data_IF_342224217537
#
_entry.id   IF_342224217537
#
_cell.length_a   1.000
_cell.length_b   1.000
_cell.length_c   1.000
_cell.angle_alpha   90.00
_cell.angle_beta   90.00
_cell.angle_gamma   90.00
#
_symmetry.space_group_name_H-M   'P 1'
#
loop_
_entity.id
_entity.type
_entity.pdbx_description
1 polymer ?
#
# COMPACT_ATOMS: atom_id res chain seq x y z
N UNK A 1 -5.83 -9.04 10.33
CA UNK A 1 -6.22 -7.94 8.88
C UNK A 1 -7.05 -8.35 7.87
N UNK A 2 -7.41 -9.22 7.30
CA UNK A 2 -8.69 -9.20 6.31
C UNK A 2 -9.79 -8.60 6.93
N UNK A 3 -10.68 -9.47 8.30
CA UNK A 3 -11.07 -9.46 8.73
C UNK A 3 -12.03 -8.15 8.76
N UNK A 4 -10.89 -6.80 9.14
CA UNK A 4 -11.00 -5.68 9.30
C UNK A 4 -10.78 -5.00 8.02
N UNK A 5 -10.60 -5.39 6.74
CA UNK A 5 -10.66 -4.89 5.42
C UNK A 5 -11.71 -5.44 4.90
N UNK A 6 -12.67 -5.90 5.44
CA UNK A 6 -13.63 -6.64 4.94
C UNK A 6 -14.67 -6.03 6.10
N UNK A 7 -14.93 -5.84 7.04
CA UNK A 7 -15.16 -5.07 7.60
C UNK A 7 -15.63 -3.55 7.30
N UNK A 8 -14.03 -2.41 6.54
CA UNK A 8 -13.94 -1.24 6.28
C UNK A 8 -14.75 -1.15 5.08
N UNK A 9 -14.37 -2.32 4.16
CA UNK A 9 -15.72 -2.32 2.59
C UNK A 9 -16.90 -2.19 3.52
N UNK A 10 -17.16 -2.91 4.03
CA UNK A 10 -18.69 -3.31 4.52
C UNK A 10 -19.41 -1.91 4.68
N UNK A 11 -18.90 -1.47 5.77
CA UNK A 11 -19.15 -0.69 6.36
C UNK A 11 -19.17 1.03 5.56
N UNK A 12 -18.14 1.42 4.24
CA UNK A 12 -17.94 1.72 3.80
C UNK A 12 -19.05 2.05 2.30
N UNK A 13 -19.72 0.82 1.98
CA UNK A 13 -20.90 0.27 1.21
C UNK A 13 -21.65 0.95 1.90
N UNK A 14 -22.02 0.77 3.04
CA UNK A 14 -23.90 1.09 3.97
C UNK A 14 -23.65 2.67 4.16
N UNK A 15 -21.98 3.61 4.33
CA UNK A 15 -22.06 4.82 4.29
C UNK A 15 -22.50 5.79 3.34
N UNK A 16 -22.19 4.96 1.82
CA UNK A 16 -22.24 5.69 0.37
C UNK A 16 -23.84 5.05 -0.15
N UNK A 17 -24.52 4.02 0.41
CA UNK A 17 -25.95 3.63 -0.05
C UNK A 17 -26.74 4.06 1.37
N UNK A 18 -26.71 4.31 2.46
CA UNK A 18 -27.75 4.62 3.30
C UNK A 18 -27.08 6.43 3.68
N UNK A 19 -27.91 7.03 2.56
CA UNK A 19 -27.67 8.57 2.84
C UNK A 19 -27.87 9.19 4.54
N UNK A 20 -28.86 8.54 5.08
CA UNK A 20 -29.31 9.06 6.32
C UNK A 20 -28.63 8.83 7.73
N UNK A 21 -27.10 8.03 7.30
CA UNK A 21 -26.31 7.47 8.42
C UNK A 21 -24.98 7.56 7.59
N UNK A 22 -23.79 8.45 8.38
CA UNK A 22 -22.67 8.16 7.30
C UNK A 22 -21.35 8.26 7.48
N UNK A 23 -21.69 7.64 8.76
CA UNK A 23 -20.41 7.93 9.62
C UNK A 23 -19.81 6.62 10.64
N UNK A 24 -20.48 5.36 10.10
CA UNK A 24 -20.10 3.82 10.14
C UNK A 24 -18.99 3.20 10.57
N UNK A 25 -18.35 3.93 9.17
CA UNK A 25 -16.37 3.68 8.66
C UNK A 25 -16.02 4.63 9.80
N UNK A 26 -16.16 5.85 10.18
CA UNK A 26 -15.60 7.02 10.92
C UNK A 26 -15.66 6.39 12.42
N UNK A 27 -16.71 6.30 12.93
CA UNK A 27 -16.98 5.44 13.90
C UNK A 27 -16.26 4.08 14.66
N UNK A 28 -16.22 3.27 13.50
CA UNK A 28 -15.57 2.18 13.78
C UNK A 28 -13.88 2.42 14.00
N UNK A 29 -13.11 3.41 12.89
CA UNK A 29 -11.87 3.45 13.21
C UNK A 29 -11.75 3.99 14.33
N UNK A 30 -12.54 4.69 15.12
CA UNK A 30 -12.86 5.35 16.61
C UNK A 30 -12.45 4.71 17.45
N UNK A 31 -13.12 3.30 17.14
CA UNK A 31 -13.12 2.01 18.42
C UNK A 31 -12.58 1.01 17.72
N UNK A 32 -13.08 0.43 17.56
CA UNK A 32 -12.42 -1.80 17.41
C UNK A 32 -11.44 -1.33 16.06
N UNK A 33 -11.35 -0.45 15.03
CA UNK A 33 -10.96 -1.00 13.73
C UNK A 33 -9.66 -0.05 14.08
N UNK A 34 -9.01 0.49 14.98
CA UNK A 34 -8.20 1.72 15.09
C UNK A 34 -7.00 1.02 15.05
N UNK A 35 -6.78 0.21 15.48
CA UNK A 35 -5.34 -0.78 15.63
C UNK A 35 -5.07 -1.61 14.39
N UNK A 36 -6.43 -1.51 13.27
CA UNK A 36 -6.19 -2.62 12.36
C UNK A 36 -6.70 -1.11 11.14
N UNK A 37 -6.10 0.11 11.25
CA UNK A 37 -6.56 1.68 10.87
C UNK A 37 -6.19 1.30 9.07
N UNK A 38 -5.01 0.44 9.02
CA UNK A 38 -4.51 -0.05 7.23
C UNK A 38 -5.22 -0.61 6.88
N UNK A 39 -5.87 -1.56 7.07
CA UNK A 39 -6.91 -2.41 6.87
C UNK A 39 -7.88 -2.25 6.31
N UNK A 40 -8.48 -1.56 7.37
CA UNK A 40 -9.78 -0.48 7.14
C UNK A 40 -9.97 0.18 6.36
N UNK A 41 -8.99 1.34 5.71
CA UNK A 41 -8.78 2.23 4.48
C UNK A 41 -8.54 1.48 3.04
N UNK A 42 -7.84 0.54 3.32
CA UNK A 42 -7.42 -0.06 2.06
C UNK A 42 -8.90 -1.35 1.88
N UNK A 43 -9.71 -1.40 2.89
CA UNK A 43 -11.14 -2.41 2.74
C UNK A 43 -12.19 -1.21 1.91
N UNK A 44 -12.09 -0.05 2.78
CA UNK A 44 -12.45 1.56 2.18
C UNK A 44 -12.11 1.43 0.53
N UNK A 45 -11.39 1.38 -0.17
CA UNK A 45 -10.43 0.96 -1.31
C UNK A 45 -11.61 0.02 -2.14
N UNK A 46 -11.95 -1.13 -1.70
CA UNK A 46 -12.95 -1.96 -2.74
C UNK A 46 -13.93 -1.12 -2.28
N UNK A 47 -14.75 -0.61 -1.69
CA UNK A 47 -15.66 0.01 -1.58
C UNK A 47 -16.16 1.01 -2.93
N UNK A 48 -15.14 1.95 -2.80
CA UNK A 48 -14.99 2.71 -4.14
C UNK A 48 -14.49 2.18 -5.25
N UNK A 49 -14.07 1.32 -5.34
CA UNK A 49 -13.72 0.43 -6.50
C UNK A 49 -15.56 -0.06 -7.26
N UNK A 50 -16.10 -0.29 -5.97
CA UNK A 50 -17.64 -0.60 -6.64
C UNK A 50 -18.90 0.37 -6.89
N UNK A 51 -18.48 1.43 -6.15
CA UNK A 51 -19.20 2.93 -5.99
C UNK A 51 -18.58 3.92 -6.97
N UNK A 52 -19.06 3.41 -8.45
CA UNK A 52 -18.69 4.83 -9.43
C UNK A 52 -18.81 6.24 -9.11
N UNK A 53 -19.18 6.33 -8.20
CA UNK A 53 -19.88 7.60 -7.91
C UNK A 53 -18.60 8.59 -6.57
N UNK A 54 -18.16 7.43 -5.70
CA UNK A 54 -17.45 7.98 -4.41
C UNK A 54 -16.12 8.09 -4.43
N UNK A 55 -15.44 7.41 -6.02
CA UNK A 55 -13.94 8.33 -5.60
C UNK A 55 -14.15 9.77 -6.19
N UNK A 56 -14.90 10.46 -7.18
CA UNK A 56 -14.63 11.77 -7.12
C UNK A 56 -15.45 12.99 -5.67
N UNK A 57 -16.19 12.19 -5.00
CA UNK A 57 -16.42 12.69 -3.62
C UNK A 57 -15.00 12.50 -2.58
N UNK A 58 -14.79 11.11 -3.01
CA UNK A 58 -13.60 10.79 -1.57
C UNK A 58 -12.73 11.52 -1.92
N UNK A 59 -11.76 11.84 -3.41
CA UNK A 59 -10.72 12.58 -3.49
C UNK A 59 -10.97 14.39 -2.90
N UNK A 60 -12.12 14.61 -2.97
CA UNK A 60 -12.31 15.88 -2.68
C UNK A 60 -12.25 16.60 -1.35
N UNK A 61 -12.84 15.36 -0.78
CA UNK A 61 -12.78 15.58 0.67
C UNK A 61 -11.23 14.74 1.37
N UNK A 62 -10.55 14.23 0.59
CA UNK A 62 -9.14 14.16 0.78
C UNK A 62 -8.49 15.95 0.90
N UNK A 63 -7.94 16.11 2.60
CA UNK A 63 -7.08 18.06 2.15
C UNK A 63 -7.19 18.33 3.15
N UNK A 64 -7.72 18.06 4.38
CA UNK A 64 -7.67 19.40 5.49
C UNK A 64 -7.32 18.51 6.91
N UNK A 65 -6.08 18.78 7.42
CA UNK A 65 -5.94 18.27 9.03
C UNK A 65 -7.19 18.36 9.84
N UNK A 66 -7.45 16.89 10.40
CA UNK A 66 -8.43 16.38 11.10
C UNK A 66 -9.91 16.14 10.88
N UNK A 67 -9.44 15.93 9.42
CA UNK A 67 -11.30 15.55 8.37
C UNK A 67 -10.92 14.07 8.17
N UNK A 68 -12.72 13.37 8.05
CA UNK A 68 -12.16 12.04 7.28
C UNK A 68 -12.44 12.70 5.66
N UNK A 69 -11.83 11.43 5.21
CA UNK A 69 -10.39 11.00 5.18
C UNK A 69 -9.32 11.14 5.98
N UNK A 70 -8.48 10.72 6.69
CA UNK A 70 -7.41 11.01 7.38
C UNK A 70 -6.55 11.64 6.51
N UNK A 71 -5.60 12.70 6.26
CA UNK A 71 -4.55 13.31 5.17
C UNK A 71 -3.63 12.54 4.61
N UNK A 72 -3.06 11.98 5.67
CA UNK A 72 -2.00 10.87 5.57
C UNK A 72 -2.49 9.56 4.71
N UNK A 73 -3.49 8.51 5.74
CA UNK A 73 -4.06 7.18 5.90
C UNK A 73 -4.77 6.97 4.66
N UNK A 74 -5.37 8.18 4.65
CA UNK A 74 -6.68 8.19 2.74
C UNK A 74 -6.09 7.79 2.17
N UNK A 75 -4.94 7.76 1.41
CA UNK A 75 -3.89 7.80 0.16
C UNK A 75 -4.12 5.89 0.51
N UNK A 76 -4.09 5.13 1.35
CA UNK A 76 -4.48 3.97 1.32
C UNK A 76 -6.20 3.34 0.74
N UNK A 77 -6.94 3.86 0.67
CA UNK A 77 -7.76 3.69 0.07
C UNK A 77 -8.03 3.56 -1.49
N UNK A 78 -7.00 4.33 -2.06
CA UNK A 78 -6.92 4.48 -3.42
C UNK A 78 -5.78 3.44 -3.98
N UNK A 79 -4.85 3.05 -3.00
CA UNK A 79 -4.02 1.62 -2.70
C UNK A 79 -4.89 0.26 -2.93
N UNK A 80 -5.62 0.32 -2.13
CA UNK A 80 -7.25 -0.91 -1.87
C UNK A 80 -8.19 -0.67 -3.44
N UNK A 81 -7.86 0.76 -3.57
CA UNK A 81 -9.21 0.42 -5.16
C UNK A 81 -7.75 -0.08 -6.15
N UNK A 82 -6.63 0.19 -6.44
CA UNK A 82 -5.78 -0.58 -7.11
C UNK A 82 -5.43 -1.81 -7.24
N UNK A 83 -5.64 -2.14 -5.65
CA UNK A 83 -6.09 -3.97 -5.81
C UNK A 83 -6.54 -4.28 -6.21
N UNK A 84 -8.17 -3.51 -5.79
CA UNK A 84 -9.35 -4.74 -6.33
C UNK A 84 -9.33 -4.25 -7.66
N UNK A 85 -8.73 -3.85 -8.73
CA UNK A 85 -8.73 -3.42 -10.19
C UNK A 85 -7.44 -4.51 -10.44
N UNK A 86 -6.58 -4.27 -10.05
CA UNK A 86 -5.17 -5.22 -9.76
C UNK A 86 -5.61 -6.88 -10.37
N UNK A 87 -6.56 -7.13 -9.00
CA UNK A 87 -7.29 -8.35 -8.61
C UNK A 87 -8.02 -8.73 -9.39
N UNK A 88 -9.43 -8.35 -9.87
CA UNK A 88 -10.28 -8.91 -10.36
C UNK A 88 -10.49 -8.54 -11.64
N UNK A 89 -9.52 -7.64 -12.40
CA UNK A 89 -9.43 -6.39 -13.79
C UNK A 89 -7.95 -6.73 -14.28
N UNK A 90 -7.32 -7.89 -13.92
CA UNK A 90 -5.92 -7.93 -14.31
C UNK A 90 -5.57 -7.54 -15.56
N UNK A 91 -6.21 -8.22 -16.37
CA UNK A 91 -6.36 -8.46 -17.90
C UNK A 91 -6.21 -6.83 -18.81
N UNK A 92 -7.31 -5.98 -17.83
CA UNK A 92 -7.23 -4.65 -17.98
C UNK A 92 -6.44 -3.97 -17.69
N UNK A 93 -6.30 -3.50 -16.47
CA UNK A 93 -5.04 -3.12 -15.44
C UNK A 93 -3.77 -3.59 -15.54
N UNK A 94 -3.58 -4.25 -16.00
CA UNK A 94 -2.06 -4.68 -16.07
C UNK A 94 -1.49 -5.33 -17.46
N UNK A 95 -2.56 -6.13 -18.36
CA UNK A 95 -1.86 -6.54 -19.23
C UNK A 95 -2.31 -5.09 -20.29
N UNK A 96 -3.74 -4.82 -20.24
CA UNK A 96 -3.69 -3.30 -20.96
C UNK A 96 -3.40 -2.39 -20.30
N UNK A 97 -2.67 -1.96 -19.07
CA UNK A 97 -1.96 -0.87 -18.66
C UNK A 97 -3.27 -0.03 -18.55
N UNK A 98 -4.48 -0.07 -18.09
CA UNK A 98 -5.42 0.72 -18.02
C UNK A 98 -5.41 1.60 -17.15
N UNK A 99 -5.91 2.78 -16.79
CA UNK A 99 -6.18 3.79 -15.53
C UNK A 99 -7.86 3.84 -15.64
N UNK A 100 -8.08 3.90 -14.28
CA UNK A 100 -9.22 4.48 -13.98
C UNK A 100 -9.38 5.95 -14.37
N UNK A 101 -10.12 6.68 -15.32
CA UNK A 101 -10.60 7.72 -16.16
C UNK A 101 -10.50 8.96 -15.21
N UNK A 102 -10.65 8.83 -13.66
CA UNK A 102 -11.17 9.67 -12.49
C UNK A 102 -9.93 9.87 -11.86
N UNK A 103 -8.59 9.19 -11.88
CA UNK A 103 -7.42 9.47 -10.81
C UNK A 103 -6.96 10.49 -11.94
N UNK A 104 -6.39 11.22 -11.00
CA UNK A 104 -5.28 12.15 -11.92
C UNK A 104 -4.09 12.78 -9.87
N UNK A 105 -3.15 13.22 -11.10
CA UNK A 105 -2.04 13.75 -10.18
C UNK A 105 -1.56 12.48 -9.55
N UNK A 106 -1.42 12.37 -7.65
CA UNK A 106 -0.99 11.39 -7.09
C UNK A 106 -1.65 10.62 -6.59
N UNK A 107 -3.06 10.46 -7.14
CA UNK A 107 -3.88 9.72 -6.79
C UNK A 107 -3.72 8.34 -7.77
N UNK A 108 -2.93 8.90 -9.11
CA UNK A 108 -2.09 7.72 -9.99
C UNK A 108 -1.58 6.75 -8.97
N UNK A 109 -0.11 7.67 -8.61
CA UNK A 109 0.84 6.51 -7.50
C UNK A 109 -0.20 5.64 -6.82
N UNK A 110 -0.82 5.87 -5.73
CA UNK A 110 -1.62 5.53 -4.77
C UNK A 110 -2.21 4.05 -5.41
N UNK A 111 -3.08 4.43 -6.56
CA UNK A 111 -3.44 3.36 -7.58
C UNK A 111 -2.47 2.58 -7.99
N UNK A 112 -1.28 2.59 -8.21
CA UNK A 112 -0.50 2.03 -8.49
C UNK A 112 0.67 0.90 -7.56
N UNK A 113 0.48 1.07 -6.19
CA UNK A 113 0.81 0.96 -5.20
C UNK A 113 -0.57 -0.37 -4.74
N UNK A 114 -1.53 -0.17 -5.27
CA UNK A 114 -2.50 -1.42 -4.86
C UNK A 114 -2.52 -2.36 -5.55
N UNK A 115 -2.08 -1.89 -7.13
CA UNK A 115 -1.85 -2.45 -8.26
C UNK A 115 -0.48 -3.84 -8.81
N UNK A 116 0.67 -2.87 -7.72
CA UNK A 116 1.28 -3.79 -7.40
C UNK A 116 1.70 -5.39 -6.72
N UNK A 117 0.91 -4.66 -5.76
CA UNK A 117 0.33 -5.57 -4.51
C UNK A 117 -0.93 -6.73 -4.94
N UNK A 118 -1.30 -5.98 -5.79
CA UNK A 118 -2.22 -7.78 -6.57
C UNK A 118 -1.52 -8.52 -6.99
N UNK A 119 -0.33 -8.47 -8.11
CA UNK A 119 0.30 -8.93 -9.07
C UNK A 119 1.05 -10.16 -8.31
N UNK A 120 1.08 -9.77 -7.12
CA UNK A 120 1.79 -11.20 -6.08
C UNK A 120 0.93 -12.29 -5.49
N UNK A 121 -0.70 -12.14 -6.03
CA UNK A 121 -1.89 -13.04 -5.79
C UNK A 121 -2.32 -13.21 -7.51
N UNK A 122 -2.15 -12.46 -8.54
CA UNK A 122 -2.45 -12.78 -9.66
C UNK A 122 -1.23 -13.71 -10.17
N UNK A 123 -0.20 -13.18 -10.47
CA UNK A 123 1.13 -14.01 -10.55
C UNK A 123 1.46 -15.50 -9.45
N UNK A 124 0.38 -15.46 -8.59
CA UNK A 124 1.05 -16.66 -7.63
C UNK A 124 2.37 -16.76 -6.83
N UNK A 125 2.42 -15.39 -6.90
CA UNK A 125 3.95 -15.35 -6.38
C UNK A 125 5.65 -15.25 -7.30
N UNK A 126 5.28 -15.83 -8.49
CA UNK A 126 6.00 -15.85 -9.40
C UNK A 126 6.70 -14.98 -9.94
N UNK A 127 8.25 -14.57 -8.93
CA UNK A 127 8.89 -13.05 -9.54
C UNK A 127 9.60 -13.26 -11.29
N UNK A 128 9.41 -14.00 -11.54
CA UNK A 128 9.46 -13.61 -13.54
C UNK A 128 8.44 -13.22 -13.97
N UNK A 129 7.56 -14.05 -13.59
CA UNK A 129 6.13 -13.38 -14.23
C UNK A 129 5.50 -11.64 -13.89
N UNK A 130 5.60 -11.72 -12.68
CA UNK A 130 6.11 -10.07 -11.46
C UNK A 130 6.39 -9.17 -12.47
N UNK A 131 7.88 -9.44 -12.43
CA UNK A 131 9.22 -8.85 -13.18
C UNK A 131 8.25 -8.31 -14.60
N UNK A 132 8.18 -9.28 -15.29
CA UNK A 132 7.73 -8.94 -16.58
C UNK A 132 6.53 -7.77 -16.92
N UNK A 133 5.66 -8.29 -15.95
CA UNK A 133 4.45 -7.43 -16.16
C UNK A 133 5.09 -6.07 -15.66
N UNK A 134 5.56 -5.72 -14.57
CA UNK A 134 5.75 -4.46 -14.59
C UNK A 134 7.02 -3.68 -15.54
N UNK A 135 7.75 -4.54 -15.88
CA UNK A 135 8.57 -4.00 -17.33
C UNK A 135 7.46 -3.58 -18.46
N UNK A 136 6.54 -3.66 -18.26
CA UNK A 136 5.79 -3.52 -19.18
C UNK A 136 5.25 -1.99 -19.04
N UNK A 137 5.20 -1.73 -17.70
CA UNK A 137 4.94 -0.48 -17.50
C UNK A 137 6.00 1.18 -17.67
N UNK A 138 5.14 2.27 -18.07
CA UNK A 138 6.47 3.30 -17.69
C UNK A 138 6.79 3.58 -16.50
N UNK A 139 8.54 3.67 -16.49
CA UNK A 139 9.23 3.81 -15.37
C UNK A 139 8.67 4.65 -14.99
N UNK A 140 8.04 5.59 -14.59
CA UNK A 140 7.37 6.42 -13.43
C UNK A 140 6.31 5.46 -12.83
N UNK A 141 5.61 4.48 -13.48
CA UNK A 141 4.87 3.76 -12.53
C UNK A 141 5.62 2.47 -11.41
N UNK A 142 6.59 1.95 -12.46
CA UNK A 142 7.51 1.13 -11.59
C UNK A 142 7.88 1.07 -10.86
N UNK A 143 8.06 2.06 -9.84
CA UNK A 143 8.52 2.34 -8.74
C UNK A 143 7.19 1.88 -7.54
N UNK A 144 5.73 2.44 -8.29
CA UNK A 144 4.82 2.20 -7.18
C UNK A 144 4.22 0.97 -7.45
N UNK A 145 4.43 0.01 -7.97
CA UNK A 145 4.27 -0.88 -8.54
C UNK A 145 5.36 -1.95 -7.84
N UNK A 146 6.34 -1.79 -7.72
CA UNK A 146 7.55 -2.73 -7.00
C UNK A 146 6.87 -2.59 -5.00
N UNK A 147 7.15 -1.26 -5.06
CA UNK A 147 6.57 -1.17 -3.39
C UNK A 147 5.34 -1.53 -3.15
N UNK A 148 4.36 -1.89 -3.85
CA UNK A 148 3.23 -3.18 -3.98
C UNK A 148 3.63 -4.37 -3.62
N UNK A 149 4.46 -5.01 -4.68
CA UNK A 149 4.82 -5.94 -4.65
C UNK A 149 5.43 -6.19 -3.31
N UNK A 150 6.70 -5.51 -2.71
CA UNK A 150 7.32 -5.79 -1.03
C UNK A 150 6.30 -5.63 0.07
N UNK A 151 5.02 -5.18 0.15
CA UNK A 151 4.17 -5.09 0.44
C UNK A 151 3.45 -6.53 0.82
N UNK A 152 2.86 -6.92 -0.22
CA UNK A 152 2.46 -7.93 -0.71
C UNK A 152 3.35 -9.27 -0.06
N UNK A 153 4.41 -9.29 -0.83
CA UNK A 153 4.99 -10.37 -0.48
C UNK A 153 5.77 -9.88 1.08
N UNK A 154 5.58 -9.49 1.80
CA UNK A 154 5.85 -9.43 3.28
C UNK A 154 4.85 -9.47 4.31
N UNK A 155 3.43 -8.84 3.60
CA UNK A 155 2.26 -9.27 4.60
C UNK A 155 1.47 -10.28 4.63
N UNK A 156 1.73 -11.58 3.01
CA UNK A 156 0.70 -12.18 2.91
C UNK A 156 1.52 -13.67 2.95
N UNK A 157 3.13 -13.29 2.80
CA UNK A 157 4.09 -14.28 2.63
C UNK A 157 3.54 -15.49 1.63
N UNK A 158 3.58 -16.58 1.90
CA UNK A 158 3.46 -18.11 1.22
C UNK A 158 4.58 -18.63 0.31
N UNK A 159 5.65 -17.72 0.65
CA UNK A 159 7.04 -18.14 -0.33
C UNK A 159 7.77 -18.36 0.78
N UNK A 160 8.93 -19.15 -0.08
CA UNK A 160 10.36 -18.85 0.55
C UNK A 160 11.38 -18.31 0.72
N UNK A 161 12.32 -18.45 1.51
CA UNK A 161 13.34 -17.43 1.45
C UNK A 161 14.56 -17.19 0.62
N UNK A 162 14.44 -18.23 -0.13
CA UNK A 162 14.94 -18.20 -1.50
C UNK A 162 14.63 -16.71 -2.78
N UNK A 163 13.23 -17.21 -2.24
CA UNK A 163 12.19 -16.80 -3.42
C UNK A 163 12.15 -14.89 -3.16
N UNK A 164 12.20 -15.05 -1.42
CA UNK A 164 12.27 -13.66 -1.54
C UNK A 164 13.74 -12.90 -1.46
N UNK A 165 14.81 -13.85 -1.57
CA UNK A 165 15.78 -13.14 -2.24
C UNK A 165 16.34 -12.58 -3.00
N UNK A 166 15.39 -13.83 -4.31
CA UNK A 166 15.58 -13.65 -5.68
C UNK A 166 14.53 -12.17 -5.87
N UNK A 167 13.44 -12.15 -4.96
CA UNK A 167 12.60 -11.01 -5.55
C UNK A 167 13.71 -9.74 -5.31
N UNK A 168 14.08 -9.63 -4.69
CA UNK A 168 15.69 -8.50 -3.84
C UNK A 168 16.17 -7.97 -5.25
N UNK A 169 17.28 -9.45 -6.12
CA UNK A 169 17.59 -9.28 -6.86
C UNK A 169 16.81 -8.76 -7.83
N UNK A 170 15.52 -9.25 -8.66
CA UNK A 170 15.05 -8.74 -9.55
C UNK A 170 14.25 -7.64 -9.41
N UNK A 171 14.20 -6.91 -8.36
CA UNK A 171 13.75 -5.27 -7.96
C UNK A 171 14.92 -4.28 -8.34
N UNK A 172 16.20 -4.85 -8.53
CA UNK A 172 17.21 -4.40 -9.04
C UNK A 172 17.21 -2.81 -8.09
N UNK A 173 17.50 -1.81 -8.64
CA UNK A 173 17.27 -0.27 -8.35
C UNK A 173 15.96 0.09 -7.72
N UNK A 174 15.15 -0.56 -7.67
CA UNK A 174 13.33 -0.41 -7.09
C UNK A 174 13.95 -1.14 -5.76
N UNK A 175 15.12 -1.53 -5.03
CA UNK A 175 15.42 -2.18 -3.92
C UNK A 175 14.49 -1.40 -2.73
N UNK A 176 14.89 -0.26 -2.80
CA UNK A 176 14.09 0.91 -1.70
C UNK A 176 12.46 1.15 -2.09
N UNK A 177 11.72 0.60 -3.26
CA UNK A 177 10.78 1.01 -2.91
C UNK A 177 10.13 -0.42 -2.21
N UNK A 178 10.47 -1.42 -2.92
CA UNK A 178 10.22 -2.49 -2.45
C UNK A 178 10.62 -3.17 -0.22
N UNK A 179 11.75 -2.47 -0.08
CA UNK A 179 11.75 -2.41 1.41
C UNK A 179 10.76 -1.29 1.77
N UNK A 180 10.71 -0.07 1.01
CA UNK A 180 9.58 0.69 1.75
C UNK A 180 7.99 -0.02 1.77
N UNK A 181 7.91 -0.97 0.98
CA UNK A 181 6.72 -1.80 1.24
C UNK A 181 6.38 -2.84 2.25
N UNK A 182 7.69 -3.52 2.40
CA UNK A 182 8.00 -4.71 3.29
C UNK A 182 8.05 -3.37 5.12
N UNK A 183 8.60 -2.56 5.47
CA UNK A 183 8.15 -1.58 6.04
C UNK A 183 7.10 -1.33 6.79
N UNK A 184 5.95 -1.02 5.74
CA UNK A 184 4.56 -0.57 6.01
C UNK A 184 3.70 -2.26 6.36
N UNK A 185 4.34 -3.48 5.50
CA UNK A 185 3.87 -4.64 6.09
C UNK A 185 4.28 -4.94 7.34
N UNK A 186 5.29 -4.72 8.01
CA UNK A 186 5.56 -4.79 9.25
C UNK A 186 5.14 -3.94 10.41
N UNK A 187 4.92 -2.27 9.71
CA UNK A 187 3.88 -1.18 10.72
C UNK A 187 2.59 -2.24 10.57
N UNK A 188 2.28 -2.48 10.10
CA UNK A 188 0.79 -2.76 10.02
C UNK A 188 0.63 -4.14 10.74
N UNK A 189 1.26 -4.87 10.76
CA UNK A 189 1.39 -6.21 11.66
C UNK A 189 1.75 -5.60 13.42
N UNK A 190 2.44 -5.13 13.49
CA UNK A 190 3.11 -4.39 14.64
C UNK A 190 2.08 -3.79 15.59
N UNK A 191 1.09 -2.87 14.70
CA UNK A 191 0.39 -2.05 15.20
C UNK A 191 -1.33 -2.57 15.96
N UNK A 192 -1.22 -3.97 14.76
CA UNK A 192 -2.29 -4.78 14.94
C UNK A 192 -1.67 -6.20 15.81
N UNK A 193 -0.58 -6.28 16.55
CA UNK A 193 -0.37 -6.76 17.47
C UNK A 193 -0.30 -8.10 16.76
N UNK A 194 0.03 -8.77 15.69
CA UNK A 194 -0.13 -9.52 14.99
C UNK A 194 1.50 -9.98 14.20
N UNK A 195 2.08 -9.35 14.44
CA UNK A 195 3.96 -9.92 13.70
C UNK A 195 3.79 -11.47 13.01
N UNK A 196 3.77 -11.28 12.43
CA UNK A 196 4.39 -13.24 11.93
C UNK A 196 5.66 -13.25 11.40
N UNK A 197 6.00 -14.73 11.57
CA UNK A 197 7.29 -15.11 11.32
C UNK A 197 7.85 -15.07 9.66
N UNK A 198 6.91 -14.90 8.92
CA UNK A 198 7.29 -14.70 7.25
C UNK A 198 7.62 -12.92 6.81
N UNK A 199 6.91 -11.98 8.02
CA UNK A 199 6.70 -10.83 7.65
C UNK A 199 8.61 -10.30 8.52
N UNK A 200 8.92 -11.37 9.36
CA UNK A 200 10.28 -11.06 9.74
C UNK A 200 11.25 -11.32 8.96
N UNK A 201 10.81 -12.60 8.76
CA UNK A 201 11.86 -13.14 7.49
C UNK A 201 11.95 -12.54 6.15
N UNK A 202 11.13 -11.81 5.63
CA UNK A 202 11.16 -10.91 4.75
C UNK A 202 11.57 -9.89 4.57
N UNK A 203 11.46 -9.22 6.25
CA UNK A 203 12.39 -8.02 6.58
C UNK A 203 13.79 -8.15 6.36
N UNK A 204 14.38 -9.04 7.08
CA UNK A 204 15.80 -9.53 7.24
C UNK A 204 15.98 -9.46 5.74
N UNK A 205 15.70 -10.30 4.79
CA UNK A 205 15.78 -10.58 3.69
C UNK A 205 16.18 -9.13 2.37
N UNK A 206 14.85 -8.81 2.72
CA UNK A 206 14.80 -7.27 1.60
C UNK A 206 15.55 -6.15 2.36
N UNK A 207 15.33 -5.78 3.97
CA UNK A 207 15.25 -4.43 4.18
C UNK A 207 16.96 -4.98 4.95
N UNK A 208 17.33 -6.17 5.61
CA UNK A 208 18.39 -6.26 6.06
C UNK A 208 18.77 -5.81 7.63
N UNK A 209 17.46 -6.18 8.17
CA UNK A 209 16.93 -5.02 9.57
C UNK A 209 15.39 -6.54 9.86
N UNK A 210 15.53 -6.38 11.33
CA UNK A 210 14.05 -7.22 11.63
C UNK A 210 12.68 -5.93 11.46
N UNK A 211 11.57 -7.23 11.32
CA UNK A 211 10.43 -6.20 11.38
C UNK A 211 10.33 -4.84 12.23
N UNK A 212 10.61 -5.14 13.64
CA UNK A 212 10.39 -3.77 14.61
C UNK A 212 11.13 -3.33 14.19
N UNK A 213 12.48 -2.90 13.57
CA UNK A 213 13.52 -1.92 13.22
C UNK A 213 12.86 -1.55 11.48
N UNK A 214 12.24 -2.44 11.00
CA UNK A 214 11.56 -1.39 9.80
C UNK A 214 10.35 -0.79 9.96
N UNK A 215 9.84 -1.02 10.47
CA UNK A 215 8.43 -0.58 10.90
C UNK A 215 8.61 0.86 12.37
N UNK A 216 9.89 1.04 12.90
CA UNK A 216 10.47 2.22 13.51
C UNK A 216 10.39 3.02 12.80
N UNK A 217 12.09 2.42 11.25
CA UNK A 217 11.93 3.81 10.35
C UNK A 217 10.55 4.33 9.34
N UNK A 218 9.50 3.62 9.90
CA UNK A 218 8.03 4.60 9.39
C UNK A 218 7.57 5.47 10.43
N UNK A 219 7.93 4.70 11.57
CA UNK A 219 7.65 6.01 12.67
C UNK A 219 8.52 7.68 12.49
N UNK A 220 9.95 7.18 12.37
CA UNK A 220 10.60 7.71 12.04
C UNK A 220 10.45 9.00 11.38
N UNK A 221 10.62 8.30 10.01
CA UNK A 221 9.87 9.07 8.79
C UNK A 221 8.83 10.28 8.78
N UNK A 222 7.53 9.69 9.97
CA UNK A 222 6.54 10.64 10.32
C UNK A 222 6.81 11.92 10.96
N UNK A 223 8.00 11.62 11.36
CA UNK A 223 8.18 13.03 12.57
C UNK A 223 8.65 14.34 11.57
N UNK A 224 7.56 15.62 11.96
CA UNK A 224 7.88 16.96 11.21
C UNK A 224 7.70 16.96 9.62
N UNK A 225 6.61 15.64 9.75
CA UNK A 225 6.51 15.57 8.32
C UNK A 225 5.11 16.64 7.95
N UNK A 226 5.51 17.24 6.48
CA UNK A 226 4.68 18.64 6.06
C UNK A 226 3.53 17.81 5.52
N UNK A 227 2.40 18.72 5.45
CA UNK A 227 0.98 18.73 5.12
C UNK A 227 0.43 19.36 4.27
N UNK A 228 1.16 21.39 3.67
CA UNK A 228 0.56 21.93 3.26
C UNK A 228 1.56 22.15 2.08
N UNK A 229 2.05 21.27 1.40
CA UNK A 229 3.15 21.40 0.57
C UNK A 229 2.49 20.54 -1.33
N UNK A 230 2.89 21.03 -2.09
CA UNK A 230 2.64 20.37 -3.27
C UNK A 230 2.12 18.99 -3.51
N UNK A 231 3.34 18.11 -2.60
CA UNK A 231 3.41 16.88 -3.10
C UNK A 231 2.46 16.66 -1.63
N UNK A 232 1.23 15.40 -1.79
CA UNK A 232 0.62 14.87 -0.57
C UNK A 232 2.02 14.22 0.26
N UNK A 233 1.74 14.95 2.18
CA UNK A 233 2.60 13.96 3.42
C UNK A 233 2.95 12.49 3.14
N UNK A 234 1.49 12.20 2.56
CA UNK A 234 2.12 10.50 2.01
C UNK A 234 2.73 9.94 0.91
N UNK A 235 3.02 10.89 0.07
CA UNK A 235 4.23 10.34 -0.50
C UNK A 235 5.53 10.59 0.03
N UNK A 236 5.85 12.35 0.71
CA UNK A 236 6.86 12.44 1.37
C UNK A 236 7.27 11.28 2.48
N UNK A 237 5.97 10.72 3.28
CA UNK A 237 6.37 10.07 4.02
C UNK A 237 7.22 8.67 3.29
N UNK A 238 6.57 8.16 2.35
CA UNK A 238 7.44 6.80 1.27
C UNK A 238 8.91 7.73 0.65
N UNK A 239 8.83 8.54 0.56
CA UNK A 239 9.77 8.82 0.01
C UNK A 239 11.48 8.95 0.80
N UNK A 240 10.83 9.60 2.08
CA UNK A 240 12.13 9.24 3.30
C UNK A 240 12.52 7.55 3.97
N UNK A 241 11.42 7.03 3.39
CA UNK A 241 11.53 6.11 4.48
C UNK A 241 12.57 4.95 2.96
N UNK A 242 11.89 5.20 1.20
CA UNK A 242 12.76 4.71 0.38
C UNK A 242 14.20 5.32 -0.15
N UNK A 243 14.61 6.76 0.82
CA UNK A 243 15.84 7.08 0.96
C UNK A 243 16.23 6.13 2.16
N UNK A 244 16.16 6.26 2.95
CA UNK A 244 16.88 5.54 4.23
C UNK A 244 17.34 4.44 3.71
N UNK A 245 16.88 2.94 2.91
CA UNK A 245 16.76 2.26 2.25
C UNK A 245 18.22 2.21 1.06
N UNK A 246 18.10 3.27 0.71
CA UNK A 246 18.72 3.73 -0.66
C UNK A 246 20.22 4.10 -0.17
N UNK A 247 20.64 4.58 1.33
CA UNK A 247 21.67 5.05 2.06
C UNK A 247 22.04 3.75 2.50
N UNK A 248 21.15 2.67 2.60
CA UNK A 248 22.29 1.70 3.56
C UNK A 248 22.86 0.70 2.49
N UNK A 249 21.92 0.64 1.46
CA UNK A 249 22.27 -0.32 -0.23
C UNK A 249 23.75 -0.27 -0.26
N UNK A 250 23.71 1.52 -0.57
CA UNK A 250 25.34 2.08 -0.61
C UNK A 250 26.32 1.75 0.41
N UNK A 251 26.01 1.41 1.42
CA UNK A 251 27.09 1.54 2.67
C UNK A 251 27.52 -0.39 2.74
N UNK A 252 26.13 -1.18 2.55
CA UNK A 252 26.69 -2.71 2.10
C UNK A 252 27.80 -3.27 1.42
N UNK A 253 27.57 -2.21 -0.16
CA UNK A 253 28.37 -2.54 -1.41
C UNK A 253 29.77 -1.52 -1.42
N UNK A 254 30.46 -1.46 0.09
CA UNK A 254 31.35 -0.76 -0.11
C UNK A 254 32.49 -1.20 1.04
#
# INVERSE_FOLDING_TARGET
GFAYEGAGMGLALLDGLTPWKRNRLQQFLADAGGEHIYMVYVGMGWALARLPWGINRYLKDMGEKNQFPDPLLGWLALDGYGFHQGYFYWRQYVEGIAIPKKLSGYAYSAFDQGLGRSLWFVYGADINLITQAIQNFSINRQADLWSGVGLACTYAGGVSKEVVQYLSTAAGTYLPQVCQGAAFAAKARLRAENLATHTEMACQVLCGISAEAAAEITDKALENLPYNQRKPAYEIWRQRIQAHFAIEELIVNY
#
